data_IF_785477031026
#
_entry.id   IF_785477031026
#
_cell.length_a   1.000
_cell.length_b   1.000
_cell.length_c   1.000
_cell.angle_alpha   90.00
_cell.angle_beta   90.00
_cell.angle_gamma   90.00
#
_symmetry.space_group_name_H-M   'P 1'
#
loop_
_entity.id
_entity.type
_entity.pdbx_description
1 polymer ?
#
# COMPACT_ATOMS: atom_id res chain seq x y z
N UNK A 1 -5.61 10.71 34.68
CA UNK A 1 -6.82 9.71 35.07
C UNK A 1 -6.34 8.68 33.73
N UNK A 2 -6.00 8.17 33.25
CA UNK A 2 -5.40 7.37 31.97
C UNK A 2 -5.84 6.13 32.87
N UNK A 3 -7.01 5.50 33.09
CA UNK A 3 -7.19 3.86 32.92
C UNK A 3 -6.90 3.78 31.84
N UNK A 4 -5.83 1.99 31.55
CA UNK A 4 -5.61 1.60 30.29
C UNK A 4 -6.70 0.54 29.67
N UNK A 5 -8.06 -0.01 30.92
CA UNK A 5 -8.82 0.27 30.24
C UNK A 5 -9.92 0.88 29.45
N UNK A 6 -9.88 2.18 29.97
CA UNK A 6 -10.59 3.68 28.60
C UNK A 6 -10.65 3.43 27.56
N UNK A 7 -9.51 2.39 26.65
CA UNK A 7 -8.61 3.02 25.40
C UNK A 7 -9.76 2.78 23.94
N UNK A 8 -9.87 3.73 23.31
CA UNK A 8 -11.32 4.00 22.34
C UNK A 8 -10.35 3.26 21.16
N UNK A 9 -10.95 2.29 20.20
CA UNK A 9 -10.50 1.53 19.40
C UNK A 9 -10.97 2.75 17.89
N UNK A 10 -10.09 2.80 17.20
CA UNK A 10 -9.87 3.43 16.32
C UNK A 10 -10.53 2.84 14.92
N UNK A 11 -11.35 2.96 14.03
CA UNK A 11 -11.96 2.92 12.84
C UNK A 11 -10.69 3.17 11.84
N UNK A 12 -10.32 2.16 11.27
CA UNK A 12 -9.54 1.99 10.14
C UNK A 12 -10.24 1.54 8.76
N UNK A 13 -11.11 1.01 8.59
CA UNK A 13 -12.16 0.79 7.82
C UNK A 13 -11.66 1.84 6.12
N UNK A 14 -11.62 3.17 6.70
CA UNK A 14 -11.53 3.86 5.57
C UNK A 14 -9.64 4.35 5.18
N UNK A 15 -9.01 3.71 5.93
CA UNK A 15 -7.22 3.81 5.96
C UNK A 15 -7.14 3.35 4.64
N UNK A 16 -6.19 3.97 3.98
CA UNK A 16 -6.00 3.38 2.72
C UNK A 16 -4.56 3.02 2.69
N UNK A 17 -4.03 2.00 1.56
CA UNK A 17 -2.50 1.46 1.76
C UNK A 17 -2.23 1.80 0.77
N UNK A 18 -0.38 2.50 1.21
CA UNK A 18 0.28 3.04 -0.10
C UNK A 18 1.25 1.88 -1.15
N UNK A 19 0.71 1.78 -2.44
CA UNK A 19 1.47 0.45 -3.07
C UNK A 19 2.58 1.02 -4.17
N UNK A 20 3.97 1.16 -4.00
CA UNK A 20 4.92 1.34 -4.55
C UNK A 20 5.02 0.56 -6.13
N UNK A 21 4.62 0.97 -6.90
CA UNK A 21 5.23 0.70 -7.94
C UNK A 21 6.40 0.76 -9.51
N UNK A 22 6.97 0.80 -9.29
CA UNK A 22 8.05 1.14 -9.87
C UNK A 22 7.99 0.85 -11.34
N UNK A 23 8.99 1.55 -12.32
CA UNK A 23 9.43 1.14 -13.65
C UNK A 23 10.69 0.47 -13.77
N UNK A 24 11.06 -0.60 -13.89
CA UNK A 24 12.43 -1.11 -14.61
C UNK A 24 12.33 -2.12 -15.65
N UNK A 25 13.07 -0.97 -16.54
CA UNK A 25 13.20 -1.41 -18.16
C UNK A 25 11.47 -1.29 -18.48
N UNK A 26 11.06 -2.44 -19.15
CA UNK A 26 9.96 -2.57 -19.75
C UNK A 26 8.27 -3.19 -18.27
N UNK A 27 8.96 -3.48 -17.39
CA UNK A 27 8.30 -4.21 -16.38
C UNK A 27 7.65 -3.23 -15.01
N UNK A 28 6.76 -3.21 -14.80
CA UNK A 28 6.35 -2.80 -13.84
C UNK A 28 6.70 -3.66 -12.23
N UNK A 29 7.12 -2.99 -11.39
CA UNK A 29 7.30 -3.83 -10.03
C UNK A 29 7.22 -3.31 -9.00
N UNK A 30 6.41 -4.36 -8.00
CA UNK A 30 6.08 -3.64 -6.97
C UNK A 30 7.18 -3.69 -5.47
N UNK A 31 7.68 -3.20 -4.76
CA UNK A 31 8.35 -3.01 -3.68
C UNK A 31 9.08 -3.28 -4.04
N UNK A 32 10.33 -2.54 -4.91
CA UNK A 32 10.99 -2.94 -4.96
C UNK A 32 12.80 -2.83 -3.22
N UNK A 33 13.38 -4.20 -3.52
CA UNK A 33 14.34 -4.16 -2.95
C UNK A 33 15.09 -3.24 -2.97
N UNK A 34 15.65 -2.90 -1.41
CA UNK A 34 17.11 -1.65 -1.71
C UNK A 34 18.08 -1.87 -2.66
N UNK A 35 18.12 -2.93 -3.27
CA UNK A 35 19.12 -3.42 -4.22
C UNK A 35 18.36 -3.33 -5.60
N UNK A 36 17.34 -3.12 -5.89
CA UNK A 36 16.70 -3.10 -6.89
C UNK A 36 15.96 -1.64 -7.57
N UNK A 37 16.12 -0.41 -6.03
CA UNK A 37 15.51 0.69 -6.42
C UNK A 37 16.27 1.26 -7.20
N UNK A 38 17.90 1.15 -7.59
CA UNK A 38 18.84 2.29 -8.26
C UNK A 38 18.31 2.02 -9.64
N UNK A 39 17.85 0.76 -9.99
CA UNK A 39 17.32 0.26 -11.41
C UNK A 39 15.71 1.24 -11.95
N UNK A 40 15.00 1.80 -11.00
CA UNK A 40 13.88 1.78 -11.21
C UNK A 40 14.02 3.32 -12.09
N UNK A 41 13.27 3.86 -12.96
CA UNK A 41 13.54 4.73 -13.69
C UNK A 41 12.71 5.72 -12.97
N UNK A 42 11.70 5.76 -12.69
CA UNK A 42 10.48 5.96 -12.09
C UNK A 42 9.29 5.13 -11.13
N UNK A 43 9.23 5.69 -10.18
CA UNK A 43 8.36 5.65 -9.43
C UNK A 43 6.57 5.95 -8.82
N UNK A 44 5.39 5.24 -9.04
CA UNK A 44 4.40 5.72 -8.38
C UNK A 44 3.78 5.18 -7.09
N UNK A 45 4.23 6.30 -6.13
CA UNK A 45 3.72 6.13 -4.86
C UNK A 45 1.97 6.09 -5.15
N UNK A 46 1.08 4.93 -4.89
CA UNK A 46 -0.61 5.25 -5.26
C UNK A 46 -0.81 5.07 -3.48
N UNK A 47 -2.30 5.54 -3.04
CA UNK A 47 -2.28 5.50 -1.97
C UNK A 47 -3.84 5.15 -2.41
N UNK A 48 -4.35 3.66 -2.24
CA UNK A 48 -5.41 3.01 -2.56
C UNK A 48 -6.45 2.22 -1.27
N UNK A 49 -7.39 3.02 -1.05
CA UNK A 49 -8.83 1.90 -0.16
C UNK A 49 -8.65 0.68 -0.29
N UNK A 50 -9.58 -0.32 0.45
CA UNK A 50 -10.13 -1.26 0.86
C UNK A 50 -10.49 -2.13 -0.64
N UNK A 51 -11.11 -1.14 -1.38
CA UNK A 51 -12.40 -1.23 -1.92
C UNK A 51 -11.57 -0.99 -3.63
N UNK A 52 -10.22 -1.24 -3.62
CA UNK A 52 -9.64 -0.55 -4.60
C UNK A 52 -9.62 0.87 -4.87
N UNK A 53 -10.25 1.92 -4.78
CA UNK A 53 -10.36 3.12 -5.28
C UNK A 53 -9.00 3.97 -4.79
N UNK A 54 -8.60 4.25 -5.61
CA UNK A 54 -7.43 5.86 -5.65
C UNK A 54 -7.80 7.03 -4.75
N UNK A 55 -7.04 6.67 -3.83
CA UNK A 55 -7.41 8.28 -2.65
C UNK A 55 -6.32 8.89 -2.94
N UNK A 56 -4.95 8.96 -4.14
CA UNK A 56 -3.52 9.98 -3.95
C UNK A 56 -2.90 9.01 -4.80
N UNK A 57 -1.99 9.58 -5.33
CA UNK A 57 -0.68 9.53 -6.55
C UNK A 57 0.39 10.69 -6.25
N UNK A 58 1.58 10.15 -6.18
CA UNK A 58 2.57 10.89 -5.79
C UNK A 58 3.88 10.50 -7.03
N UNK A 59 4.39 10.99 -7.81
CA UNK A 59 5.49 10.41 -8.70
C UNK A 59 6.74 11.21 -7.90
N UNK A 60 8.15 9.78 -8.15
CA UNK A 60 8.90 9.90 -7.90
C UNK A 60 10.15 9.91 -8.70
N UNK A 61 11.24 10.30 -8.63
CA UNK A 61 12.32 9.69 -9.94
C UNK A 61 12.29 11.18 -10.57
N UNK A 62 13.22 10.76 -11.53
CA UNK A 62 13.55 11.75 -12.04
C UNK A 62 12.98 11.73 -14.17
N UNK A 63 13.28 10.59 -13.85
CA UNK A 63 12.55 10.34 -15.67
C UNK A 63 10.91 10.33 -15.85
N UNK A 64 10.19 11.48 -16.62
CA UNK A 64 8.95 11.05 -17.30
C UNK A 64 7.69 9.90 -16.97
N UNK A 65 6.85 9.63 -17.21
CA UNK A 65 6.12 8.17 -17.30
C UNK A 65 5.31 8.42 -18.40
N UNK A 66 5.08 7.99 -19.34
CA UNK A 66 3.84 8.07 -20.18
C UNK A 66 2.65 7.42 -20.03
N UNK A 67 2.09 7.92 -20.39
CA UNK A 67 0.40 7.86 -19.83
C UNK A 67 -0.12 6.35 -20.13
N UNK A 68 0.65 5.44 -21.09
CA UNK A 68 0.20 4.00 -20.89
C UNK A 68 0.82 3.10 -19.65
N UNK A 69 2.00 3.75 -19.54
CA UNK A 69 2.41 3.10 -18.35
C UNK A 69 1.59 3.86 -16.87
N UNK A 70 1.64 4.69 -16.58
CA UNK A 70 0.90 5.27 -15.76
C UNK A 70 -0.32 4.47 -15.49
N UNK A 71 -1.06 4.18 -16.38
CA UNK A 71 -2.65 3.87 -16.31
C UNK A 71 -2.39 2.08 -15.91
N UNK A 72 -1.20 1.39 -16.30
CA UNK A 72 -0.95 0.18 -16.21
C UNK A 72 0.06 0.04 -14.76
N UNK A 73 0.23 0.68 -14.16
CA UNK A 73 1.09 1.30 -12.69
C UNK A 73 -0.37 1.37 -11.92
N UNK A 74 -1.31 2.07 -12.19
CA UNK A 74 -2.69 2.47 -11.38
C UNK A 74 -3.56 1.26 -11.26
N UNK A 75 -3.46 0.51 -12.70
CA UNK A 75 -4.02 -0.67 -12.50
C UNK A 75 -3.62 -1.73 -11.43
N UNK A 76 -2.30 -2.05 -11.28
CA UNK A 76 -1.73 -2.98 -10.88
C UNK A 76 -1.51 -1.99 -9.30
N UNK A 77 -1.59 -1.15 -8.49
CA UNK A 77 -2.01 -0.52 -7.26
C UNK A 77 -3.68 -0.60 -7.31
N UNK A 78 -3.94 -1.02 -7.87
CA UNK A 78 -5.70 -1.09 -7.22
C UNK A 78 -6.26 -2.40 -7.19
N UNK A 79 -5.31 -3.11 -8.28
CA UNK A 79 -6.27 -4.98 -8.07
C UNK A 79 -4.99 -5.37 -6.76
N UNK A 80 -3.95 -4.91 -6.14
CA UNK A 80 -2.51 -5.11 -5.41
C UNK A 80 -3.61 -4.96 -3.76
N UNK A 81 -4.20 -3.84 -3.78
CA UNK A 81 -4.19 -3.05 -2.59
C UNK A 81 -5.07 -3.94 -1.32
N UNK A 82 -6.20 -3.82 -2.44
CA UNK A 82 -7.49 -4.98 -1.53
C UNK A 82 -6.91 -6.03 -1.14
N UNK A 83 -6.31 -6.62 -1.47
CA UNK A 83 -5.17 -7.71 -1.23
C UNK A 83 -4.30 -7.95 -0.17
N UNK A 84 -3.97 -6.89 0.40
CA UNK A 84 -2.82 -6.50 1.12
C UNK A 84 -3.62 -6.15 2.01
N UNK A 85 -4.46 -4.96 1.82
CA UNK A 85 -5.75 -5.13 2.97
C UNK A 85 -6.05 -6.42 3.66
N UNK A 86 -6.75 -7.07 2.88
CA UNK A 86 -7.28 -7.89 3.71
C UNK A 86 -6.38 -8.90 4.14
N UNK A 87 -5.01 -9.13 3.73
CA UNK A 87 -3.74 -9.94 4.06
C UNK A 87 -3.52 -9.36 5.97
N UNK A 88 -3.27 -8.05 5.76
CA UNK A 88 -3.23 -7.23 7.19
C UNK A 88 -4.73 -7.48 8.06
N UNK A 89 -5.62 -7.15 7.87
CA UNK A 89 -6.74 -7.53 8.79
C UNK A 89 -6.36 -8.80 9.12
N UNK A 90 -6.44 -9.46 8.52
CA UNK A 90 -6.31 -11.22 8.90
C UNK A 90 -5.44 -11.39 10.16
N UNK A 91 -4.07 -11.04 9.79
CA UNK A 91 -3.29 -10.65 10.72
C UNK A 91 -3.34 -9.95 12.24
N UNK A 92 -3.61 -8.97 11.73
CA UNK A 92 -4.18 -7.72 13.03
C UNK A 92 -5.27 -8.61 14.18
N UNK A 93 -6.34 -9.67 13.22
CA UNK A 93 -7.44 -10.05 13.75
C UNK A 93 -6.82 -11.53 14.89
N UNK A 94 -5.63 -12.48 14.36
CA UNK A 94 -5.20 -13.03 15.19
C UNK A 94 -4.13 -12.62 15.63
N UNK A 95 -3.78 -11.71 15.71
CA UNK A 95 -2.90 -10.70 16.67
C UNK A 95 -3.98 -9.89 18.38
N UNK A 96 -4.64 -10.07 17.81
CA UNK A 96 -5.49 -9.98 19.12
C UNK A 96 -6.53 -10.12 19.52
N UNK A 97 -6.76 -11.63 19.25
CA UNK A 97 -6.88 -12.64 19.40
C UNK A 97 -6.15 -13.65 20.60
N UNK A 98 -4.72 -13.11 20.07
CA UNK A 98 -3.38 -13.61 21.07
C UNK A 98 -3.48 -12.67 22.18
N UNK A 99 -3.62 -11.59 22.55
CA UNK A 99 -3.26 -10.39 23.40
C UNK A 99 -4.44 -10.74 24.77
N UNK A 100 -5.80 -11.22 24.05
CA UNK A 100 -6.92 -11.39 25.07
C UNK A 100 -7.06 -12.50 26.02
N UNK A 101 -6.01 -13.17 25.91
CA UNK A 101 -5.71 -14.80 26.46
C UNK A 101 -4.53 -14.65 27.84
N UNK A 102 -4.02 -12.90 28.30
CA UNK A 102 -3.12 -13.17 29.47
C UNK A 102 -3.45 -12.55 30.28
#
# INVERSE_FOLDING_TARGET
>A
DDDMDAATRLELGGVPVVVSVSQVGTANVLDLSLAEEPCAQSTLHVAVDATGRVCGVTKQGMRGIDPATTAAMLEVAQATAPRLVASLRKHLAAVAATSDGA
#
